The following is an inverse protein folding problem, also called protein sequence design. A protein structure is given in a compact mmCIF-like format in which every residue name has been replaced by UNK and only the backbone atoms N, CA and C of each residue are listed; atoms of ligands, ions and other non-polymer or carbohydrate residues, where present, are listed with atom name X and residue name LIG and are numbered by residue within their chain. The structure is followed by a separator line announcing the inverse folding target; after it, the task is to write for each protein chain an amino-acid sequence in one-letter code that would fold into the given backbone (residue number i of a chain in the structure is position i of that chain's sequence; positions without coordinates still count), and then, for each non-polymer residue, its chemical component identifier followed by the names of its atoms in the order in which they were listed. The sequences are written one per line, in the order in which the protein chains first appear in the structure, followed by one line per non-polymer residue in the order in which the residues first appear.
data_IF_653760134066
#
_entry.id   IF_653760134066
#
_cell.length_a   1.000
_cell.length_b   1.000
_cell.length_c   1.000
_cell.angle_alpha   90.00
_cell.angle_beta   90.00
_cell.angle_gamma   90.00
#
_symmetry.space_group_name_H-M   'P 1'
#
loop_
_entity.id
_entity.type
_entity.pdbx_description
1 polymer ?
#
# COMPACT_ATOMS: atom_id res chain seq x y z
N UNK A 1 -17.86 -10.64 52.27
CA UNK A 1 -19.51 -10.95 52.24
C UNK A 1 -18.94 -11.56 50.54
N UNK A 2 -18.74 -13.01 50.47
CA UNK A 2 -18.72 -14.08 48.77
C UNK A 2 -20.00 -14.09 48.81
N UNK A 3 -19.97 -13.42 47.13
CA UNK A 3 -21.39 -14.03 46.14
C UNK A 3 -20.99 -14.85 44.83
N UNK A 4 -21.10 -16.50 44.94
CA UNK A 4 -21.07 -17.18 44.01
C UNK A 4 -22.15 -17.03 43.06
N UNK A 5 -21.82 -16.85 41.93
CA UNK A 5 -22.94 -17.57 40.95
C UNK A 5 -22.06 -17.39 39.72
N UNK A 6 -21.90 -19.33 39.00
CA UNK A 6 -23.04 -20.19 38.74
C UNK A 6 -22.50 -20.34 37.28
N UNK A 7 -21.26 -21.14 36.96
CA UNK A 7 -20.85 -21.82 35.69
C UNK A 7 -21.77 -22.75 35.32
N UNK A 8 -22.33 -22.62 33.94
CA UNK A 8 -22.97 -23.62 33.38
C UNK A 8 -22.57 -23.94 32.18
N UNK A 9 -21.51 -24.74 32.30
CA UNK A 9 -20.86 -25.16 31.02
C UNK A 9 -21.94 -26.59 30.27
N UNK A 10 -22.74 -26.34 29.56
CA UNK A 10 -23.10 -27.43 28.45
C UNK A 10 -22.12 -27.47 27.38
N UNK A 11 -21.42 -28.68 27.66
CA UNK A 11 -20.26 -29.56 26.72
C UNK A 11 -20.66 -29.52 24.96
N UNK A 12 -20.12 -28.73 24.28
CA UNK A 12 -20.42 -29.13 22.87
C UNK A 12 -19.43 -29.94 22.47
N UNK A 13 -19.66 -31.22 22.09
CA UNK A 13 -18.72 -32.30 21.81
C UNK A 13 -18.74 -31.97 20.22
N UNK A 14 -17.44 -32.12 19.45
CA UNK A 14 -17.08 -31.68 17.71
C UNK A 14 -17.92 -33.18 17.31
N UNK A 15 -18.72 -33.28 16.38
CA UNK A 15 -19.10 -33.86 15.32
C UNK A 15 -17.39 -34.59 14.83
N UNK A 16 -17.13 -36.30 14.70
CA UNK A 16 -16.24 -36.94 14.14
C UNK A 16 -16.76 -37.14 13.11
N UNK A 17 -16.49 -37.06 11.63
CA UNK A 17 -16.17 -37.34 10.43
C UNK A 17 -17.10 -38.56 10.03
N UNK A 18 -17.82 -38.43 9.22
CA UNK A 18 -18.68 -38.83 8.02
C UNK A 18 -18.22 -39.45 6.27
N UNK A 19 -16.95 -38.98 6.58
CA UNK A 19 -16.29 -38.69 5.21
C UNK A 19 -15.25 -40.06 5.14
N UNK A 20 -14.83 -40.43 6.43
CA UNK A 20 -13.66 -41.48 5.94
C UNK A 20 -13.78 -42.62 6.54
N UNK A 21 -15.16 -43.11 6.77
CA UNK A 21 -15.82 -44.67 6.86
C UNK A 21 -15.90 -44.97 5.07
N UNK A 22 -16.48 -44.06 4.40
CA UNK A 22 -16.77 -44.55 3.01
C UNK A 22 -15.67 -44.82 2.29
N UNK A 23 -14.32 -43.92 2.20
CA UNK A 23 -13.17 -44.37 1.48
C UNK A 23 -12.56 -45.33 1.66
N UNK A 24 -12.35 -45.99 3.06
CA UNK A 24 -11.97 -47.02 3.55
C UNK A 24 -12.52 -48.36 3.32
N UNK A 25 -13.77 -48.39 2.72
CA UNK A 25 -14.73 -49.42 2.91
C UNK A 25 -13.96 -49.51 0.95
N UNK A 26 -14.25 -48.84 0.69
CA UNK A 26 -14.21 -48.72 -0.88
C UNK A 26 -12.60 -49.62 -1.35
N UNK A 27 -11.71 -48.73 -0.60
CA UNK A 27 -10.50 -49.38 -0.46
C UNK A 27 -10.04 -51.24 -0.67
N UNK A 28 -10.93 -51.15 0.75
CA UNK A 28 -11.02 -52.94 0.73
C UNK A 28 -11.68 -53.80 -0.04
N UNK A 29 -12.81 -53.07 -1.15
CA UNK A 29 -13.37 -54.08 -1.83
C UNK A 29 -12.32 -53.66 -3.97
N UNK A 30 -11.47 -53.33 -3.62
CA UNK A 30 -11.19 -52.72 -4.35
C UNK A 30 -9.62 -53.89 -4.74
N UNK A 31 -9.25 -53.88 -3.68
CA UNK A 31 -8.21 -54.92 -3.34
C UNK A 31 -8.12 -55.96 -2.44
N UNK A 32 -9.40 -56.62 -2.27
CA UNK A 32 -9.87 -58.00 -1.93
C UNK A 32 -10.33 -58.74 -3.18
N UNK A 33 -10.66 -58.21 -4.25
CA UNK A 33 -11.01 -58.52 -5.45
C UNK A 33 -10.11 -59.21 -6.35
N UNK A 34 -9.24 -58.73 -6.34
CA UNK A 34 -7.57 -58.89 -6.86
C UNK A 34 -6.88 -60.35 -6.53
N UNK A 35 -7.03 -60.61 -5.08
CA UNK A 35 -6.47 -61.57 -4.00
C UNK A 35 -6.49 -62.91 -4.70
N UNK A 36 -7.88 -63.51 -4.76
CA UNK A 36 -8.78 -64.48 -5.14
C UNK A 36 -8.77 -64.93 -6.19
N UNK A 37 -8.23 -64.29 -7.48
CA UNK A 37 -8.29 -64.37 -9.14
C UNK A 37 -6.45 -64.85 -8.92
N UNK A 38 -5.66 -64.59 -8.05
CA UNK A 38 -4.09 -64.90 -8.03
C UNK A 38 -3.95 -66.23 -7.90
N UNK A 39 -4.61 -66.82 -6.64
CA UNK A 39 -4.15 -67.99 -5.93
C UNK A 39 -5.06 -69.31 -6.64
N UNK A 40 -5.65 -69.13 -7.57
CA UNK A 40 -6.10 -70.52 -8.55
C UNK A 40 -5.17 -70.59 -9.58
N UNK A 41 -4.27 -70.49 -10.51
CA UNK A 41 -3.78 -70.78 -10.91
C UNK A 41 -2.24 -71.44 -10.55
N UNK A 42 -1.85 -71.78 -8.94
CA UNK A 42 -0.79 -72.82 -8.80
C UNK A 42 -0.88 -73.68 -8.17
N UNK A 43 -1.31 -74.70 -8.92
CA UNK A 43 -1.39 -76.36 -8.88
C UNK A 43 -0.42 -76.76 -10.42
N UNK A 44 0.74 -76.99 -10.28
CA UNK A 44 1.65 -77.92 -11.66
C UNK A 44 2.50 -77.14 -12.19
N UNK A 45 3.42 -76.79 -11.45
CA UNK A 45 4.77 -76.61 -11.69
C UNK A 45 5.71 -76.81 -11.10
N UNK A 46 6.30 -77.98 -11.22
CA UNK A 46 7.46 -78.77 -10.63
C UNK A 46 8.52 -77.79 -11.68
N UNK A 47 9.71 -77.24 -11.55
CA UNK A 47 10.90 -77.30 -12.57
C UNK A 47 11.07 -75.87 -13.22
N UNK A 48 10.79 -74.83 -12.72
CA UNK A 48 12.00 -73.65 -13.44
C UNK A 48 12.18 -72.45 -13.05
N UNK A 49 13.63 -72.23 -13.29
CA UNK A 49 14.57 -71.51 -12.72
C UNK A 49 13.51 -69.65 -11.67
N UNK A 50 13.60 -69.20 -11.12
CA UNK A 50 13.50 -67.83 -10.50
C UNK A 50 13.63 -66.96 -11.47
N UNK A 51 14.44 -66.55 -12.63
CA UNK A 51 14.68 -65.66 -13.72
C UNK A 51 13.38 -66.02 -14.50
N UNK A 52 12.80 -67.42 -14.98
CA UNK A 52 11.84 -67.83 -15.87
C UNK A 52 10.19 -66.85 -15.63
N UNK A 53 10.30 -67.06 -14.36
CA UNK A 53 8.89 -66.44 -13.26
C UNK A 53 9.07 -64.79 -13.40
N UNK A 54 9.91 -64.72 -13.72
CA UNK A 54 9.97 -62.68 -13.31
C UNK A 54 9.10 -62.62 -14.90
N UNK A 55 9.86 -62.82 -15.92
CA UNK A 55 9.44 -62.88 -17.46
C UNK A 55 7.85 -63.06 -17.56
N UNK A 56 7.43 -64.33 -17.08
CA UNK A 56 6.02 -64.25 -17.90
C UNK A 56 4.93 -63.76 -16.21
N UNK A 57 5.40 -63.20 -15.31
CA UNK A 57 4.66 -62.33 -14.70
C UNK A 57 4.27 -60.60 -14.47
N UNK A 58 5.12 -60.50 -16.35
CA UNK A 58 4.79 -58.58 -15.99
C UNK A 58 5.78 -58.05 -15.17
N UNK A 59 6.63 -58.47 -14.34
CA UNK A 59 6.91 -57.70 -12.72
C UNK A 59 8.15 -56.49 -13.27
N UNK A 60 8.79 -57.04 -14.00
CA UNK A 60 9.56 -55.84 -14.64
C UNK A 60 9.18 -54.75 -15.54
N UNK A 61 7.92 -55.29 -16.18
CA UNK A 61 7.06 -53.69 -16.68
C UNK A 61 6.06 -53.18 -15.61
N UNK A 62 5.99 -53.36 -14.86
CA UNK A 62 5.15 -52.95 -14.00
C UNK A 62 6.18 -52.14 -12.87
N UNK A 63 7.03 -52.06 -12.58
CA UNK A 63 8.18 -51.69 -11.81
C UNK A 63 8.32 -50.49 -12.92
N UNK A 64 8.54 -51.13 -14.18
CA UNK A 64 9.31 -49.66 -15.00
C UNK A 64 8.01 -48.56 -15.23
N UNK A 65 7.07 -48.92 -15.51
CA UNK A 65 5.70 -48.37 -15.18
C UNK A 65 5.35 -47.57 -14.15
N UNK A 66 5.35 -47.95 -12.97
CA UNK A 66 5.34 -47.38 -11.42
C UNK A 66 6.58 -46.62 -11.74
N UNK A 67 7.82 -46.44 -12.13
CA UNK A 67 9.07 -45.55 -12.14
C UNK A 67 8.43 -44.29 -13.10
N UNK A 68 8.15 -44.86 -14.49
CA UNK A 68 7.31 -43.54 -14.68
C UNK A 68 6.36 -42.96 -14.61
N UNK A 69 5.26 -43.55 -14.25
CA UNK A 69 4.35 -42.42 -13.12
C UNK A 69 4.73 -41.86 -12.16
N UNK A 70 5.52 -41.98 -11.60
CA UNK A 70 6.19 -41.21 -10.19
C UNK A 70 6.48 -39.74 -10.71
N UNK A 71 7.84 -40.46 -12.63
CA UNK A 71 8.12 -39.21 -12.77
C UNK A 71 7.27 -37.99 -13.48
N UNK A 72 6.28 -38.75 -13.83
CA UNK A 72 5.01 -37.76 -14.50
C UNK A 72 4.45 -37.01 -13.53
N UNK A 73 4.09 -37.66 -12.44
CA UNK A 73 2.93 -36.94 -11.33
C UNK A 73 4.08 -36.05 -10.16
N UNK A 74 5.79 -36.21 -11.13
CA UNK A 74 6.31 -35.36 -10.43
C UNK A 74 6.73 -34.47 -11.35
N UNK A 75 7.17 -34.19 -12.66
CA UNK A 75 6.65 -33.26 -13.30
C UNK A 75 5.41 -32.26 -13.24
N UNK A 76 3.94 -33.02 -13.31
CA UNK A 76 2.92 -32.40 -12.98
C UNK A 76 2.78 -31.71 -11.64
N UNK A 77 3.60 -32.01 -10.55
CA UNK A 77 3.71 -31.28 -9.47
C UNK A 77 4.16 -29.95 -9.61
N UNK A 78 5.82 -30.63 -9.92
CA UNK A 78 6.52 -29.08 -10.56
C UNK A 78 5.83 -27.89 -11.41
N UNK A 79 5.32 -28.47 -12.20
CA UNK A 79 4.77 -28.04 -13.64
C UNK A 79 3.38 -26.95 -12.40
N UNK A 80 2.56 -27.35 -11.80
CA UNK A 80 1.64 -27.20 -10.92
C UNK A 80 2.35 -25.58 -10.28
N UNK A 81 3.39 -26.10 -9.69
CA UNK A 81 4.17 -25.23 -8.59
C UNK A 81 4.89 -24.06 -9.05
N UNK A 82 4.93 -24.34 -10.49
CA UNK A 82 5.53 -23.35 -11.55
C UNK A 82 4.45 -21.96 -12.21
N UNK A 83 3.26 -23.03 -12.06
CA UNK A 83 2.22 -22.25 -12.44
C UNK A 83 1.55 -21.05 -11.41
N UNK A 84 2.01 -21.62 -10.16
CA UNK A 84 1.44 -20.77 -9.16
C UNK A 84 2.38 -19.75 -8.96
N UNK A 85 3.91 -20.04 -8.85
CA UNK A 85 4.92 -18.95 -9.01
C UNK A 85 5.01 -17.65 -10.17
N UNK A 86 4.31 -18.10 -11.09
CA UNK A 86 4.09 -17.23 -12.70
C UNK A 86 2.93 -16.46 -12.60
N UNK A 87 2.11 -16.92 -11.92
CA UNK A 87 0.94 -16.01 -11.45
C UNK A 87 1.03 -15.01 -10.33
N UNK A 88 1.78 -14.38 -10.38
CA UNK A 88 1.93 -12.64 -9.85
C UNK A 88 0.51 -12.28 -9.52
N UNK A 89 -0.43 -12.21 -8.95
CA UNK A 89 -1.98 -11.63 -9.04
C UNK A 89 -1.68 -10.40 -9.01
N UNK A 90 -1.84 -9.82 -10.15
CA UNK A 90 -2.20 -8.80 -10.87
C UNK A 90 -2.83 -7.49 -9.76
N UNK A 91 -2.30 -7.63 -8.60
CA UNK A 91 -2.53 -6.82 -7.57
C UNK A 91 -2.76 -5.37 -7.82
N UNK A 92 -3.68 -4.57 -7.96
CA UNK A 92 -3.51 -2.82 -7.68
C UNK A 92 -3.28 -2.75 -6.30
N UNK A 93 -2.48 -2.04 -6.12
CA UNK A 93 -1.85 -1.07 -4.98
C UNK A 93 -2.57 0.03 -4.54
N UNK A 94 -3.43 0.36 -3.24
CA UNK A 94 -4.14 1.62 -3.07
C UNK A 94 -2.96 2.42 -2.83
N UNK A 95 -2.95 3.84 -3.17
CA UNK A 95 -2.43 5.17 -2.74
C UNK A 95 -3.60 6.09 -2.18
N UNK A 96 -3.31 6.66 -1.14
CA UNK A 96 -4.36 7.34 -0.44
C UNK A 96 -3.80 9.16 -0.70
N UNK A 97 -4.50 9.38 -1.22
CA UNK A 97 -4.00 11.37 -0.89
C UNK A 97 -5.52 12.04 -0.52
N UNK A 98 -4.86 13.13 0.09
CA UNK A 98 -5.71 13.95 0.50
C UNK A 98 -5.90 15.63 0.14
N UNK A 99 -5.02 15.26 -1.29
CA UNK A 99 -5.29 16.62 -2.28
C UNK A 99 -6.39 16.19 -2.94
N UNK A 100 -6.84 17.62 -3.19
CA UNK A 100 -7.74 17.58 -4.56
C UNK A 100 -7.46 19.22 -5.14
N UNK A 101 -6.01 18.86 -5.85
CA UNK A 101 -5.26 20.15 -6.17
C UNK A 101 -4.07 20.05 -7.68
N UNK A 102 -3.58 20.77 -7.76
CA UNK A 102 -2.01 20.43 -9.14
C UNK A 102 -1.44 19.20 -8.39
N UNK A 103 -1.59 18.76 -7.40
CA UNK A 103 -0.71 17.64 -6.73
C UNK A 103 -1.48 16.41 -7.25
N UNK A 104 -2.43 16.55 -6.70
CA UNK A 104 -3.27 14.73 -7.37
C UNK A 104 -4.81 15.25 -7.36
N UNK A 105 -5.84 14.96 -7.99
CA UNK A 105 -7.02 15.06 -8.53
C UNK A 105 -7.82 13.90 -9.09
N UNK A 106 -8.91 14.14 -9.38
CA UNK A 106 -10.48 13.19 -9.93
C UNK A 106 -9.76 12.61 -10.80
N UNK A 107 -9.33 13.32 -12.31
CA UNK A 107 -8.75 12.69 -13.16
C UNK A 107 -7.16 12.06 -13.18
N UNK A 108 -6.78 11.70 -12.01
CA UNK A 108 -5.48 11.65 -11.55
C UNK A 108 -4.40 11.85 -12.57
N UNK A 109 -4.41 12.75 -12.65
CA UNK A 109 -3.69 13.63 -13.69
C UNK A 109 -2.29 14.40 -13.08
N UNK A 110 -2.43 14.84 -11.61
CA UNK A 110 -1.69 15.60 -10.58
C UNK A 110 -0.50 15.27 -10.89
N UNK A 111 0.49 16.22 -10.51
CA UNK A 111 2.03 16.19 -10.15
C UNK A 111 2.37 14.30 -9.55
N UNK A 112 1.74 14.96 -8.28
CA UNK A 112 2.13 13.25 -7.85
C UNK A 112 1.27 12.16 -8.39
N UNK A 113 0.45 12.40 -8.97
CA UNK A 113 -0.57 11.26 -9.38
C UNK A 113 0.60 10.85 -10.53
N UNK A 114 0.97 11.56 -11.12
CA UNK A 114 1.96 11.13 -12.49
C UNK A 114 2.94 10.58 -12.04
N UNK A 115 3.71 11.30 -10.88
CA UNK A 115 5.00 10.34 -10.35
C UNK A 115 5.03 9.06 -9.66
N UNK A 116 3.70 9.07 -9.15
CA UNK A 116 3.38 7.72 -8.22
C UNK A 116 2.57 6.55 -9.52
N UNK A 117 2.49 6.65 -10.22
CA UNK A 117 2.09 6.22 -11.04
C UNK A 117 3.16 5.45 -11.80
N UNK A 118 4.07 6.80 -12.06
CA UNK A 118 5.19 6.02 -13.12
C UNK A 118 6.38 5.10 -12.36
N UNK A 119 6.51 5.63 -10.81
CA UNK A 119 7.12 4.65 -10.28
C UNK A 119 6.33 3.45 -9.71
N UNK A 120 5.33 3.22 -9.73
CA UNK A 120 5.16 1.73 -9.59
C UNK A 120 4.92 0.80 -10.84
N UNK A 121 4.88 2.15 -12.18
CA UNK A 121 4.77 0.92 -13.33
C UNK A 121 6.08 0.60 -13.75
N UNK A 122 7.72 1.13 -13.41
CA UNK A 122 9.04 1.09 -13.67
C UNK A 122 9.31 -0.25 -12.24
N UNK A 123 8.41 -0.32 -11.76
CA UNK A 123 8.06 -1.47 -10.38
C UNK A 123 8.03 -2.72 -10.95
N UNK A 124 7.03 -2.68 -11.93
CA UNK A 124 6.06 -3.72 -12.42
C UNK A 124 5.02 -3.84 -11.59
N UNK A 125 4.42 -2.80 -11.04
CA UNK A 125 3.21 -2.81 -10.44
C UNK A 125 2.12 -2.17 -10.60
N UNK A 126 0.98 -2.30 -10.63
CA UNK A 126 -0.16 -1.49 -10.64
C UNK A 126 -0.59 -0.61 -9.89
N UNK A 127 -0.98 0.97 -9.72
CA UNK A 127 -1.63 1.38 -8.56
C UNK A 127 -2.95 2.34 -8.90
N UNK A 128 -3.46 2.08 -7.88
CA UNK A 128 -4.56 3.43 -8.07
C UNK A 128 -4.57 4.51 -6.75
N UNK A 129 -5.01 5.79 -7.15
CA UNK A 129 -4.83 6.87 -6.31
C UNK A 129 -6.41 7.08 -5.67
N UNK A 130 -6.68 7.10 -4.42
CA UNK A 130 -7.78 6.77 -3.70
C UNK A 130 -8.26 8.39 -2.47
N UNK A 131 -8.74 9.39 -3.02
CA UNK A 131 -8.90 10.87 -2.11
C UNK A 131 -9.40 10.00 -0.56
N UNK A 132 -8.87 10.40 0.37
CA UNK A 132 -9.30 11.13 1.48
C UNK A 132 -9.38 12.01 2.41
N UNK A 133 -10.37 12.59 3.24
CA UNK A 133 -9.89 13.32 4.36
C UNK A 133 -8.51 13.39 5.30
N UNK A 134 -7.95 14.59 4.73
CA UNK A 134 -6.45 14.37 5.12
C UNK A 134 -6.16 13.64 6.92
N UNK A 135 -7.26 14.09 7.76
CA UNK A 135 -6.71 13.61 8.83
C UNK A 135 -7.02 12.05 8.85
N UNK A 136 -7.75 11.18 7.78
CA UNK A 136 -8.21 10.07 8.00
C UNK A 136 -7.52 9.50 7.61
N UNK A 137 -6.28 9.75 6.22
CA UNK A 137 -5.87 9.23 5.22
C UNK A 137 -4.62 8.31 5.93
N UNK A 138 -3.54 8.60 6.76
CA UNK A 138 -2.69 8.14 7.35
C UNK A 138 -3.17 7.07 8.47
N UNK A 139 -4.41 6.96 9.29
CA UNK A 139 -5.29 6.32 9.96
C UNK A 139 -5.65 4.90 9.02
N UNK A 140 -6.09 5.18 7.82
CA UNK A 140 -6.47 4.14 6.93
C UNK A 140 -5.10 3.40 6.53
N UNK A 141 -4.27 4.07 5.93
CA UNK A 141 -2.94 3.46 5.52
C UNK A 141 -2.64 2.32 6.79
N UNK A 142 -2.25 2.98 8.12
CA UNK A 142 -1.99 2.58 8.92
C UNK A 142 -2.49 1.53 9.73
N UNK A 143 -3.74 1.07 9.39
CA UNK A 143 -4.63 0.18 9.90
C UNK A 143 -4.79 -1.05 8.56
N UNK A 144 -4.12 -0.83 7.60
CA UNK A 144 -3.63 -1.81 6.56
C UNK A 144 -5.07 -1.82 5.51
N UNK A 145 -5.76 -0.56 5.82
CA UNK A 145 -7.06 -0.59 5.00
C UNK A 145 -6.79 -0.22 3.90
N UNK A 146 -5.58 1.02 3.46
CA UNK A 146 -5.15 1.19 2.53
C UNK A 146 -3.71 0.92 1.95
N UNK A 147 -2.77 0.88 1.07
CA UNK A 147 -1.76 0.33 1.00
C UNK A 147 -0.43 1.59 0.92
N UNK A 148 -0.66 2.59 0.97
CA UNK A 148 0.22 3.58 0.41
C UNK A 148 -0.29 4.83 0.84
N UNK A 149 0.29 5.83 1.31
CA UNK A 149 -0.13 7.43 1.85
C UNK A 149 0.82 8.17 0.89
N UNK A 150 0.35 9.16 0.27
CA UNK A 150 1.23 9.99 -1.47
C UNK A 150 2.49 10.51 -1.01
N UNK A 151 2.17 10.86 0.13
CA UNK A 151 2.99 12.44 0.50
C UNK A 151 2.89 13.11 2.08
N UNK A 152 3.98 12.24 2.39
CA UNK A 152 4.09 13.33 4.05
C UNK A 152 5.59 12.86 4.30
N UNK A 153 5.95 14.07 5.65
CA UNK A 153 7.24 14.63 6.33
C UNK A 153 7.83 13.14 6.49
N UNK A 154 9.14 13.35 6.93
CA UNK A 154 9.51 11.87 7.56
C UNK A 154 9.13 11.84 9.10
N UNK A 155 9.10 10.91 9.93
CA UNK A 155 8.85 10.60 11.07
C UNK A 155 7.48 10.26 11.55
N UNK A 156 6.52 9.78 10.52
CA UNK A 156 5.24 9.80 10.89
C UNK A 156 5.16 8.27 11.35
N UNK A 157 5.93 7.07 11.32
CA UNK A 157 6.14 6.35 11.91
C UNK A 157 6.51 5.74 13.40
N UNK A 158 6.89 7.52 13.62
CA UNK A 158 6.59 7.87 15.74
C UNK A 158 4.99 7.43 16.36
N UNK A 159 3.94 7.94 15.35
CA UNK A 159 2.70 8.31 15.71
C UNK A 159 1.63 6.68 14.81
N UNK A 160 2.26 6.51 13.82
CA UNK A 160 1.29 5.46 12.86
C UNK A 160 2.72 4.39 12.47
N UNK A 161 2.79 3.47 13.99
CA UNK A 161 3.70 2.36 14.01
C UNK A 161 3.87 1.33 12.72
N UNK A 162 3.10 1.37 11.77
CA UNK A 162 2.70 0.64 10.44
C UNK A 162 3.19 1.14 9.53
N UNK A 163 4.03 2.32 9.22
CA UNK A 163 4.17 2.98 7.92
C UNK A 163 5.80 3.00 7.93
N UNK A 164 5.82 2.90 6.94
CA UNK A 164 6.97 2.98 6.40
C UNK A 164 7.79 3.59 5.02
N UNK A 165 8.52 4.19 5.19
CA UNK A 165 8.35 5.44 3.65
C UNK A 165 10.15 4.83 2.71
N UNK A 166 9.42 5.05 1.21
CA UNK A 166 10.78 5.34 0.38
C UNK A 166 11.82 6.31 1.26
N UNK A 167 12.99 5.79 0.58
CA UNK A 167 14.05 6.61 1.36
C UNK A 167 13.90 7.92 0.15
N UNK A 168 13.79 7.89 -1.49
CA UNK A 168 13.80 8.71 -1.92
C UNK A 168 13.20 9.49 -1.81
N UNK A 169 13.05 10.85 -1.90
CA UNK A 169 11.33 11.83 -1.84
C UNK A 169 10.94 12.14 -2.73
N UNK A 170 9.77 12.50 -2.68
CA UNK A 170 8.94 12.01 -4.07
C UNK A 170 9.00 13.72 -4.53
N UNK A 171 9.22 14.26 -3.48
CA UNK A 171 9.15 16.15 -3.81
C UNK A 171 9.47 17.00 -2.11
N UNK A 172 10.06 18.17 -2.54
CA UNK A 172 9.78 18.92 -1.84
C UNK A 172 9.31 19.96 -1.33
N UNK A 173 8.69 20.27 -0.46
CA UNK A 173 7.78 20.94 0.21
C UNK A 173 8.17 22.82 0.99
N UNK A 174 8.02 23.59 0.77
CA UNK A 174 7.93 24.66 1.81
C UNK A 174 6.50 25.25 2.39
N UNK A 175 6.61 24.93 3.42
CA UNK A 175 5.77 25.54 4.17
C UNK A 175 5.75 26.98 4.84
N UNK A 176 4.88 27.98 4.97
CA UNK A 176 4.86 29.33 4.48
C UNK A 176 3.42 29.69 5.38
N UNK A 177 3.47 30.85 5.61
CA UNK A 177 2.27 31.91 5.95
C UNK A 177 2.07 32.62 4.72
N UNK A 178 0.65 32.57 4.84
CA UNK A 178 -0.10 33.57 3.80
C UNK A 178 -0.76 34.54 4.22
N UNK A 179 -0.83 35.88 4.03
CA UNK A 179 -1.43 37.15 5.01
C UNK A 179 -1.94 38.00 3.90
N UNK A 180 -2.58 39.13 4.38
CA UNK A 180 -2.93 40.35 3.39
C UNK A 180 -1.81 41.44 3.40
N UNK A 181 -1.20 41.01 4.66
CA UNK A 181 -0.52 42.18 5.24
C UNK A 181 0.95 41.71 5.44
N UNK A 182 2.09 42.80 5.46
CA UNK A 182 3.49 41.89 5.38
C UNK A 182 3.52 41.94 7.00
N UNK A 183 4.18 40.97 7.34
CA UNK A 183 4.64 40.05 9.06
C UNK A 183 5.78 40.01 8.64
N UNK A 184 6.87 40.30 9.48
CA UNK A 184 8.52 39.72 9.96
C UNK A 184 8.13 38.23 9.99
N UNK A 185 8.75 37.40 9.09
CA UNK A 185 8.71 35.94 9.83
C UNK A 185 10.37 35.73 9.84
N UNK A 186 10.44 35.65 11.23
CA UNK A 186 11.78 34.71 12.07
C UNK A 186 11.36 33.40 12.39
N UNK A 187 11.25 32.36 11.23
CA UNK A 187 10.89 31.04 11.78
C UNK A 187 9.33 30.91 12.65
N UNK A 188 9.03 29.41 13.70
CA UNK A 188 7.88 29.06 13.70
C UNK A 188 6.93 30.22 14.87
N UNK A 189 8.57 31.08 16.02
CA UNK A 189 8.15 32.09 17.55
C UNK A 189 7.74 33.23 16.87
N UNK A 190 7.89 33.34 15.72
CA UNK A 190 7.50 34.88 14.80
C UNK A 190 6.00 35.02 14.90
N UNK A 191 5.21 33.94 14.66
CA UNK A 191 3.67 34.02 14.65
C UNK A 191 2.90 33.50 15.31
N UNK A 192 3.46 33.16 16.94
CA UNK A 192 3.08 32.68 17.88
C UNK A 192 2.09 33.39 18.34
N UNK A 193 1.95 34.81 18.53
CA UNK A 193 0.61 35.60 18.87
C UNK A 193 -0.38 35.91 18.11
N UNK A 194 -0.35 35.80 16.44
CA UNK A 194 -0.96 35.96 15.71
C UNK A 194 -2.24 34.83 15.02
N UNK A 195 -3.51 35.58 14.90
CA UNK A 195 -4.14 34.32 14.52
C UNK A 195 -4.39 33.32 13.86
N UNK A 196 -3.86 32.41 13.86
CA UNK A 196 -3.20 31.39 13.02
C UNK A 196 -4.38 30.34 12.45
N UNK A 197 -4.44 30.14 11.03
CA UNK A 197 -5.11 29.01 10.39
C UNK A 197 -4.75 27.90 9.96
N UNK A 198 -5.04 26.65 10.26
CA UNK A 198 -4.44 25.63 9.65
C UNK A 198 -5.54 24.33 9.12
N UNK A 199 -5.09 23.98 8.25
CA UNK A 199 -5.93 22.63 7.88
C UNK A 199 -5.69 21.71 8.55
N UNK A 200 -7.09 20.66 8.99
CA UNK A 200 -6.72 19.46 10.25
C UNK A 200 -6.34 18.49 9.39
N UNK A 201 -5.06 17.45 9.79
CA UNK A 201 -4.74 16.96 9.27
C UNK A 201 -3.05 17.45 8.80
N UNK A 202 -2.89 18.35 8.63
CA UNK A 202 -1.47 18.78 8.40
C UNK A 202 -0.38 19.02 9.49
N UNK A 203 0.18 17.46 9.71
CA UNK A 203 0.65 17.15 11.04
C UNK A 203 1.67 18.42 11.26
N UNK A 204 2.88 18.17 10.13
CA UNK A 204 3.79 19.60 10.80
C UNK A 204 3.61 21.26 11.44
N UNK A 205 2.02 21.27 10.69
CA UNK A 205 1.73 22.64 10.86
C UNK A 205 0.92 22.36 12.24
N UNK A 206 0.37 21.27 12.66
CA UNK A 206 -0.18 20.96 13.75
C UNK A 206 0.42 20.85 14.97
N UNK A 207 1.87 20.08 14.69
CA UNK A 207 2.78 19.76 15.64
C UNK A 207 3.82 21.30 16.10
N UNK A 208 3.95 21.98 15.15
CA UNK A 208 4.76 23.33 15.36
C UNK A 208 3.59 24.19 15.89
N UNK A 209 2.46 24.27 15.56
CA UNK A 209 1.76 25.39 16.48
C UNK A 209 0.91 24.85 17.25
N UNK A 210 1.13 23.52 18.26
CA UNK A 210 0.78 23.36 19.60
C UNK A 210 0.99 24.33 20.46
N UNK A 211 0.04 24.31 21.49
CA UNK A 211 0.39 25.31 22.58
C UNK A 211 0.20 26.54 22.29
N UNK A 212 0.21 27.14 21.08
CA UNK A 212 0.11 28.66 20.43
C UNK A 212 -1.75 28.87 20.79
N UNK A 213 -1.26 30.39 21.51
CA UNK A 213 -2.93 30.90 22.00
C UNK A 213 -4.06 31.37 21.17
N UNK A 214 -3.73 31.13 19.98
CA UNK A 214 -5.05 31.52 18.50
C UNK A 214 -4.90 30.42 17.57
N UNK A 215 -5.21 29.12 17.21
CA UNK A 215 -4.90 28.59 16.46
C UNK A 215 -6.44 28.18 15.74
N UNK A 216 -6.75 28.57 14.65
CA UNK A 216 -7.70 27.92 14.39
C UNK A 216 -7.88 26.80 13.31
N UNK A 217 -8.64 25.80 13.58
CA UNK A 217 -8.58 24.26 12.36
C UNK A 217 -9.66 24.23 11.59
N UNK A 218 -9.39 24.43 10.71
CA UNK A 218 -10.38 24.20 9.34
C UNK A 218 -10.72 23.17 8.61
N UNK A 219 -10.93 22.54 8.25
CA UNK A 219 -11.54 21.27 7.29
C UNK A 219 -11.15 20.89 6.06
N UNK A 220 -10.79 22.29 5.21
CA UNK A 220 -10.47 22.74 3.86
C UNK A 220 -9.57 23.85 3.65
N UNK A 221 -8.59 24.25 2.28
CA UNK A 221 -8.13 24.93 2.27
C UNK A 221 -8.55 26.16 1.56
N UNK A 222 -10.15 25.73 1.52
CA UNK A 222 -10.79 26.57 0.70
C UNK A 222 -11.58 27.43 2.01
N UNK A 223 -11.98 26.87 3.33
CA UNK A 223 -11.86 27.49 4.52
C UNK A 223 -10.98 28.74 4.88
N UNK A 224 -9.85 27.72 5.22
CA UNK A 224 -8.94 28.59 5.40
C UNK A 224 -8.54 29.80 4.62
N UNK A 225 -8.48 30.03 3.37
CA UNK A 225 -7.90 31.27 2.53
C UNK A 225 -9.30 32.19 2.39
N UNK A 226 -10.82 31.32 2.38
CA UNK A 226 -11.59 32.54 2.78
C UNK A 226 -11.82 32.72 4.27
N UNK A 227 -11.42 32.76 5.22
CA UNK A 227 -11.26 32.82 6.59
C UNK A 227 -10.23 33.83 6.61
N UNK A 228 -8.65 34.06 5.71
CA UNK A 228 -7.71 34.55 6.03
C UNK A 228 -8.71 36.15 4.81
N UNK A 229 -9.32 35.75 3.83
CA UNK A 229 -9.44 36.74 2.87
C UNK A 229 -10.99 37.64 3.98
N UNK A 230 -11.85 37.31 4.39
CA UNK A 230 -12.51 37.77 5.16
C UNK A 230 -11.99 38.48 6.88
N UNK A 231 -10.57 38.65 6.70
CA UNK A 231 -9.77 38.93 8.11
C UNK A 231 -10.27 38.44 9.48
N UNK A 232 -10.52 37.10 9.15
CA UNK A 232 -10.93 36.51 10.55
C UNK A 232 -9.21 35.43 11.03
N UNK A 233 -8.30 35.69 10.47
CA UNK A 233 -7.34 34.95 10.49
C UNK A 233 -5.68 36.25 10.12
N UNK A 234 -5.37 36.45 10.58
CA UNK A 234 -3.69 37.64 10.35
C UNK A 234 -3.01 36.84 9.25
N UNK A 235 -2.91 34.81 9.30
CA UNK A 235 -1.80 34.75 8.86
C UNK A 235 -2.49 33.71 8.19
N UNK A 236 -2.29 32.64 7.13
CA UNK A 236 -3.26 30.94 6.86
C UNK A 236 -1.68 30.47 6.87
N UNK A 237 -1.53 29.28 7.42
CA UNK A 237 -0.08 28.37 7.16
C UNK A 237 -0.71 27.13 5.73
N UNK A 238 0.03 26.58 4.98
CA UNK A 238 0.22 25.83 4.24
C UNK A 238 1.22 26.21 3.13
N UNK A 239 1.10 25.02 1.99
CA UNK A 239 2.46 24.66 1.30
C UNK A 239 2.19 26.01 0.24
N UNK A 240 3.37 26.53 -0.18
CA UNK A 240 3.59 27.60 -1.23
C UNK A 240 3.01 26.85 -2.37
N UNK A 241 3.13 25.90 -3.19
CA UNK A 241 2.64 25.24 -4.24
C UNK A 241 1.15 25.24 -4.29
N UNK A 242 0.99 24.54 -3.55
CA UNK A 242 -0.61 24.27 -3.24
C UNK A 242 -1.54 25.46 -2.89
N UNK A 243 -0.93 26.47 -2.05
CA UNK A 243 -1.22 27.69 -1.46
C UNK A 243 -1.74 28.45 -2.71
N UNK A 244 -0.78 28.29 -3.66
CA UNK A 244 -0.93 29.27 -4.77
C UNK A 244 -1.76 28.81 -6.02
N UNK A 245 -1.78 27.47 -5.74
CA UNK A 245 -3.26 26.91 -6.66
C UNK A 245 -4.70 27.70 -5.89
N UNK A 246 -4.50 27.21 -4.66
CA UNK A 246 -5.64 27.50 -4.37
C UNK A 246 -6.10 28.37 -4.38
N UNK A 247 -5.47 29.96 -4.29
CA UNK A 247 -5.30 31.74 -4.45
C UNK A 247 -5.90 31.87 -6.00
N UNK A 248 -5.33 30.75 -6.57
CA UNK A 248 -5.76 31.04 -8.38
C UNK A 248 -6.84 30.33 -8.23
N UNK A 249 -7.50 29.26 -7.93
CA UNK A 249 -8.89 28.75 -8.18
C UNK A 249 -10.18 28.99 -7.41
N UNK A 250 -9.65 30.04 -6.28
CA UNK A 250 -10.45 30.53 -5.69
C UNK A 250 -10.72 32.30 -6.22
N UNK A 251 -9.68 33.16 -6.95
CA UNK A 251 -9.51 34.39 -7.81
C UNK A 251 -8.93 35.15 -6.39
N UNK A 252 -8.23 34.89 -5.54
CA UNK A 252 -8.03 35.92 -4.13
C UNK A 252 -6.95 36.34 -5.02
N UNK A 253 -6.13 37.98 -4.94
CA UNK A 253 -5.34 38.75 -5.52
C UNK A 253 -5.14 39.66 -4.62
N UNK A 254 -4.91 39.69 -3.11
CA UNK A 254 -5.01 40.22 -2.12
C UNK A 254 -3.67 39.57 -1.13
N UNK A 255 -3.70 38.38 -1.43
CA UNK A 255 -3.23 37.01 -0.46
C UNK A 255 -1.64 36.79 -1.11
N UNK A 256 -1.29 36.90 -0.40
CA UNK A 256 0.60 36.58 -0.59
C UNK A 256 1.14 35.44 0.16
N UNK A 257 2.26 35.17 0.12
CA UNK A 257 3.18 33.98 0.75
C UNK A 257 3.94 35.29 1.86
N UNK A 258 4.57 35.11 3.01
CA UNK A 258 5.85 35.86 3.61
C UNK A 258 6.71 35.48 3.50
N UNK A 259 7.59 35.86 3.05
CA UNK A 259 9.32 35.15 3.29
C UNK A 259 9.85 35.25 4.45
N UNK A 260 11.16 34.53 4.94
CA UNK A 260 10.97 33.40 4.27
C UNK A 260 10.11 32.28 4.92
N UNK A 261 10.33 31.06 3.80
CA UNK A 261 9.49 29.84 4.27
C UNK A 261 9.65 29.78 5.94
N UNK A 262 8.80 29.01 6.94
CA UNK A 262 8.70 28.61 7.72
C UNK A 262 9.65 27.81 8.06
N UNK A 263 9.07 26.32 6.94
CA UNK A 263 10.27 25.17 6.89
C UNK A 263 10.23 24.70 5.52
N UNK A 264 11.12 24.08 5.24
CA UNK A 264 11.03 23.77 3.82
C UNK A 264 11.39 21.44 4.34
N UNK A 265 10.79 20.82 3.98
CA UNK A 265 11.15 19.79 3.77
C UNK A 265 11.17 18.57 2.73
N UNK A 266 11.44 17.82 2.66
CA UNK A 266 11.58 16.27 1.80
C UNK A 266 10.18 15.79 2.47
N UNK A 267 9.33 15.35 1.17
CA UNK A 267 8.04 15.06 1.52
C UNK A 267 8.38 13.34 1.01
N UNK A 268 7.94 12.19 1.12
CA UNK A 268 8.10 10.89 0.94
C UNK A 268 6.63 10.30 0.61
N UNK A 269 6.80 8.96 0.21
CA UNK A 269 5.49 8.01 -0.30
C UNK A 269 5.48 7.41 1.18
N UNK A 270 4.94 6.85 1.51
CA UNK A 270 4.39 6.00 2.72
C UNK A 270 3.90 4.42 2.09
N UNK A 271 4.07 3.32 2.69
CA UNK A 271 3.62 1.76 2.26
C UNK A 271 3.33 1.61 4.27
N UNK A 272 2.04 0.76 3.96
CA UNK A 272 2.09 -0.07 5.12
C UNK A 272 3.07 -1.12 5.31
N UNK A 273 3.03 -1.29 6.47
CA UNK A 273 4.43 -2.32 7.10
C UNK A 273 4.27 -3.46 6.12
N UNK A 274 2.99 -4.18 5.96
CA UNK A 274 2.88 -5.51 5.21
C UNK A 274 3.54 -5.58 3.47
N UNK A 275 3.50 -4.23 3.02
CA UNK A 275 3.96 -3.94 1.61
C UNK A 275 5.41 -3.82 1.84
N UNK A 276 6.15 -3.58 2.72
CA UNK A 276 7.67 -3.82 3.18
C UNK A 276 8.70 -3.78 1.91
N UNK A 277 8.24 -5.05 1.28
CA UNK A 277 9.00 -6.08 -0.05
C UNK A 277 9.08 -5.00 -0.90
N UNK A 278 8.01 -3.83 -1.32
CA UNK A 278 8.18 -3.04 -2.28
C UNK A 278 9.18 -2.38 -2.21
N UNK A 279 9.53 -1.55 -0.99
CA UNK A 279 10.10 -0.75 -0.36
C UNK A 279 11.35 -0.73 -2.01
N UNK A 280 12.18 -1.77 -1.77
CA UNK A 280 13.38 -1.31 -2.26
C UNK A 280 12.98 -0.89 -3.90
N UNK A 281 12.30 -1.87 -4.98
CA UNK A 281 11.88 -1.57 -5.95
C UNK A 281 11.19 -0.09 -6.33
N UNK A 282 10.59 0.10 -5.14
CA UNK A 282 9.68 1.91 -5.73
C UNK A 282 11.08 3.08 -5.23
N UNK A 283 12.04 2.28 -4.68
CA UNK A 283 12.83 3.13 -4.63
C UNK A 283 13.92 3.98 -5.46
N UNK A 284 13.87 2.04 -5.81
CA UNK A 284 15.15 2.09 -7.55
C UNK A 284 14.64 2.93 -8.49
N UNK A 285 13.06 2.49 -8.51
CA UNK A 285 12.15 3.32 -9.70
C UNK A 285 11.93 4.94 -9.96
N UNK A 286 11.42 5.79 -8.57
CA UNK A 286 11.97 7.07 -8.15
C UNK A 286 13.13 7.52 -8.92
N UNK A 287 14.16 6.78 -7.79
CA UNK A 287 15.78 7.27 -8.47
C UNK A 287 15.98 7.44 -9.62
N UNK A 288 15.72 6.46 -10.38
CA UNK A 288 15.74 6.30 -11.60
C UNK A 288 14.98 7.18 -12.83
N UNK A 289 13.84 7.71 -12.34
CA UNK A 289 12.93 8.31 -12.32
C UNK A 289 13.86 9.89 -12.77
N UNK A 290 14.01 10.79 -11.25
CA UNK A 290 15.17 11.37 -11.52
C UNK A 290 16.74 11.53 -12.00
N UNK A 291 16.97 10.45 -12.25
CA UNK A 291 18.45 10.45 -13.33
C UNK A 291 18.03 10.33 -14.94
N UNK A 292 17.09 9.91 -15.38
CA UNK A 292 16.81 10.04 -16.62
C UNK A 292 15.73 11.52 -17.12
N UNK A 293 15.28 12.23 -16.09
CA UNK A 293 14.75 13.58 -16.43
C UNK A 293 13.23 13.11 -16.95
N UNK A 294 12.94 12.07 -16.51
CA UNK A 294 11.22 11.92 -16.53
C UNK A 294 10.80 12.47 -15.24
N UNK A 295 11.08 12.62 -14.20
CA UNK A 295 10.54 13.24 -12.86
C UNK A 295 10.19 14.59 -13.19
N UNK A 296 11.55 15.45 -13.54
CA UNK A 296 11.38 16.60 -14.04
C UNK A 296 10.92 17.35 -14.57
N UNK A 297 10.36 16.21 -16.14
CA UNK A 297 9.73 16.60 -16.78
C UNK A 297 7.90 16.19 -16.57
N UNK A 298 8.02 15.89 -15.77
CA UNK A 298 6.43 15.76 -15.23
C UNK A 298 6.12 16.77 -14.45
N UNK A 299 6.88 17.27 -13.45
CA UNK A 299 6.66 18.51 -12.56
C UNK A 299 7.03 19.51 -13.32
N UNK A 300 7.33 19.73 -14.76
CA UNK A 300 7.57 20.79 -15.45
C UNK A 300 6.30 21.30 -16.55
N UNK A 301 5.95 19.58 -16.50
CA UNK A 301 4.45 19.78 -17.45
C UNK A 301 3.43 19.83 -16.88
N UNK A 302 3.39 19.97 -15.56
CA UNK A 302 2.46 20.08 -14.43
C UNK A 302 2.17 21.42 -13.80
N UNK A 303 3.52 21.90 -13.57
CA UNK A 303 3.70 23.78 -13.51
C UNK A 303 3.41 24.33 -14.59
N UNK A 304 3.54 24.02 -15.78
CA UNK A 304 3.17 24.59 -16.87
C UNK A 304 1.60 24.61 -16.79
N UNK A 305 0.83 23.76 -17.14
CA UNK A 305 -0.28 23.20 -16.97
C UNK A 305 -1.09 24.72 -15.71
N UNK A 306 -0.88 24.34 -14.91
CA UNK A 306 -1.46 24.73 -13.65
C UNK A 306 -0.77 26.20 -13.23
N UNK A 307 0.10 26.79 -13.59
CA UNK A 307 0.67 28.09 -13.28
C UNK A 307 1.02 29.43 -14.67
N UNK A 308 1.22 28.43 -15.48
CA UNK A 308 1.73 29.25 -16.62
C UNK A 308 2.90 29.60 -16.30
N UNK A 309 3.30 30.60 -17.06
CA UNK A 309 4.49 30.82 -17.16
C UNK A 309 5.31 32.11 -16.20
N UNK A 310 4.25 32.65 -14.98
CA UNK A 310 4.26 33.08 -14.07
C UNK A 310 4.59 32.31 -12.42
N UNK A 311 6.34 32.02 -12.99
CA UNK A 311 7.31 31.31 -11.53
C UNK A 311 6.95 32.49 -10.51
N UNK A 312 6.33 31.96 -9.45
CA UNK A 312 6.55 32.76 -8.08
C UNK A 312 7.79 32.91 -7.75
N UNK A 313 8.83 33.32 -8.18
CA UNK A 313 9.78 33.56 -7.23
C UNK A 313 10.03 34.02 -6.70
#
# INVERSE_FOLDING_TARGET
MMGKVGQNEQGYKPCKTKGESFLRHAARLLVGGMQQVYNRRFRNASGRTKRDCNRLTGKDSVSKISRVKRQIFGLIVISMIFTYVLHGENRIYTVSTSYNNLLSNEKHDGMLDRIIQETFRRAGLECMIVYRQTDQSLFDVNAGLLDAEINRIAGMETSFPNLLHLTEPNMTMHFVAFAKHEFPIDGWKSIRNLNVGVVRGWKILEWHTDGFPKVVYVPTEKELFRMLDLGRLDIALYSKLTGYAALREYKYQNIRHLEPPLESQEMFLYLHSKNSHLIPGLDAALKSMKNDGSYDRIVRETLDRYLGHERFD
#
